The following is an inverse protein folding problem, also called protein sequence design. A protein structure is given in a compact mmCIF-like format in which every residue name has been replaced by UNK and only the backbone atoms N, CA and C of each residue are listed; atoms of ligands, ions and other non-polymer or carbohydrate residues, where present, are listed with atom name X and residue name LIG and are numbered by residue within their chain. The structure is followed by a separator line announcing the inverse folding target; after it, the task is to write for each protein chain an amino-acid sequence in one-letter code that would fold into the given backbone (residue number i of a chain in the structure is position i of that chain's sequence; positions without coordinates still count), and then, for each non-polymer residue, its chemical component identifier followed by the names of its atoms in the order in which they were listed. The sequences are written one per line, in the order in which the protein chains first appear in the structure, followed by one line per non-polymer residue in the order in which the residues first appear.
data_IF_305606944971
#
_entry.id   IF_305606944971
#
_cell.length_a   1.000
_cell.length_b   1.000
_cell.length_c   1.000
_cell.angle_alpha   90.00
_cell.angle_beta   90.00
_cell.angle_gamma   90.00
#
_symmetry.space_group_name_H-M   'P 1'
#
loop_
_entity.id
_entity.type
_entity.pdbx_description
1 polymer ?
#
# COMPACT_ATOMS: atom_id res chain seq x y z
N UNK A 1 0.15 -14.38 17.62
CA UNK A 1 -0.42 -13.40 17.03
C UNK A 1 -1.65 -14.07 16.20
N UNK A 2 -2.69 -13.64 16.39
CA UNK A 2 -4.22 -13.93 16.07
C UNK A 2 -4.26 -12.85 14.88
N UNK A 3 -4.88 -12.87 13.90
CA UNK A 3 -4.82 -12.51 12.40
C UNK A 3 -6.87 -13.08 12.33
N UNK A 4 -6.97 -11.64 11.98
CA UNK A 4 -8.62 -11.34 11.87
C UNK A 4 -8.95 -11.17 10.40
N UNK A 5 -9.88 -11.76 9.81
CA UNK A 5 -10.52 -10.90 8.25
C UNK A 5 -12.06 -10.96 8.26
N UNK A 6 -12.42 -9.99 7.99
CA UNK A 6 -13.85 -9.62 7.58
C UNK A 6 -13.92 -9.33 6.56
N UNK A 7 -15.26 -9.17 6.15
CA UNK A 7 -15.85 -8.47 4.94
C UNK A 7 -16.90 -7.53 4.91
N UNK A 8 -16.01 -6.90 3.57
CA UNK A 8 -16.61 -5.66 3.63
C UNK A 8 -17.33 -5.71 2.07
N UNK A 9 -18.28 -4.79 1.70
CA UNK A 9 -18.94 -4.33 0.79
C UNK A 9 -19.19 -3.01 0.20
N UNK A 10 -18.25 -2.73 -0.68
CA UNK A 10 -18.20 -0.94 -0.85
C UNK A 10 -19.18 -0.61 -1.09
N UNK A 11 -20.25 -1.08 -2.42
CA UNK A 11 -20.97 -0.51 -3.02
C UNK A 11 -22.19 -0.25 -1.90
N UNK A 12 -22.00 -0.78 -0.48
CA UNK A 12 -23.57 -0.69 0.32
C UNK A 12 -22.87 0.08 2.03
N UNK A 13 -21.16 0.59 1.64
CA UNK A 13 -20.37 0.48 2.79
C UNK A 13 -20.36 -0.38 4.02
N UNK A 14 -21.18 -1.73 4.32
CA UNK A 14 -20.98 -2.58 5.19
C UNK A 14 -20.04 -3.65 5.31
N UNK A 15 -20.15 -3.85 6.64
CA UNK A 15 -19.27 -5.03 7.28
C UNK A 15 -19.97 -5.83 7.49
N UNK A 16 -20.16 -7.30 7.58
CA UNK A 16 -20.35 -8.30 7.86
C UNK A 16 -19.59 -10.10 7.70
N UNK A 17 -20.65 -11.17 7.77
CA UNK A 17 -19.85 -12.82 7.63
C UNK A 17 -20.54 -13.26 6.41
N UNK A 18 -19.98 -13.94 5.99
CA UNK A 18 -19.78 -14.78 4.77
C UNK A 18 -21.31 -15.37 4.76
N UNK A 19 -22.29 -15.59 5.75
CA UNK A 19 -23.42 -15.85 5.71
C UNK A 19 -24.41 -14.80 5.33
N UNK A 20 -24.39 -14.01 5.53
CA UNK A 20 -24.70 -12.71 4.77
C UNK A 20 -24.81 -12.06 3.61
N UNK A 21 -24.09 -12.98 2.95
CA UNK A 21 -23.70 -12.70 1.28
C UNK A 21 -25.03 -12.55 0.55
N UNK A 22 -26.27 -13.94 1.35
CA UNK A 22 -27.37 -14.10 0.04
C UNK A 22 -28.20 -12.97 -0.29
N UNK A 23 -28.08 -11.37 0.52
CA UNK A 23 -28.98 -10.55 0.61
C UNK A 23 -28.04 -9.28 -0.01
N UNK A 24 -26.79 -9.41 -0.38
CA UNK A 24 -25.73 -7.89 -0.60
C UNK A 24 -25.58 -7.75 -2.08
N UNK A 25 -25.81 -7.00 -2.78
CA UNK A 25 -25.11 -6.61 -3.93
C UNK A 25 -23.73 -6.10 -4.07
N UNK A 26 -22.97 -6.86 -5.28
CA UNK A 26 -21.37 -6.65 -5.41
C UNK A 26 -21.06 -7.90 -4.81
N UNK A 27 -19.95 -7.20 -5.11
CA UNK A 27 -18.46 -9.15 -4.42
C UNK A 27 -17.98 -8.48 -3.30
N UNK A 28 -17.95 -9.09 -2.34
CA UNK A 28 -17.16 -8.12 -0.93
C UNK A 28 -15.39 -7.86 -0.94
N UNK A 29 -15.05 -7.52 -0.43
CA UNK A 29 -13.59 -7.51 -0.39
C UNK A 29 -13.39 -7.72 1.23
N UNK A 30 -12.14 -8.82 0.95
CA UNK A 30 -11.41 -9.30 2.35
C UNK A 30 -10.53 -8.24 3.02
N UNK A 31 -11.02 -7.78 3.87
CA UNK A 31 -9.96 -6.96 4.90
C UNK A 31 -9.24 -7.97 6.23
N UNK A 32 -8.09 -7.48 6.23
CA UNK A 32 -6.94 -8.27 6.92
C UNK A 32 -6.43 -7.27 7.80
N UNK A 33 -6.45 -7.69 9.06
CA UNK A 33 -5.88 -6.75 10.27
C UNK A 33 -4.13 -6.96 9.97
N UNK A 34 -3.86 -7.47 9.42
CA UNK A 34 -2.16 -7.79 9.45
C UNK A 34 -1.41 -7.25 8.05
N UNK A 35 -0.32 -7.43 7.82
CA UNK A 35 1.01 -6.75 6.66
C UNK A 35 0.35 -7.46 5.48
N UNK A 36 0.13 -6.86 4.40
CA UNK A 36 -0.19 -7.23 3.23
C UNK A 36 0.62 -8.40 2.56
N UNK A 37 2.00 -8.58 3.26
CA UNK A 37 2.26 -10.11 2.83
C UNK A 37 1.40 -10.73 3.29
N UNK A 38 0.72 -10.97 4.82
CA UNK A 38 -0.41 -11.92 5.16
C UNK A 38 -1.84 -11.78 4.36
N UNK A 39 -1.78 -10.54 3.77
CA UNK A 39 -3.32 -10.39 2.38
C UNK A 39 -3.01 -11.25 1.62
N UNK A 40 -1.42 -11.74 1.01
CA UNK A 40 -1.18 -12.88 -0.11
C UNK A 40 -1.93 -14.09 0.56
N UNK A 41 -0.78 -14.30 1.12
CA UNK A 41 -1.02 -15.56 2.07
C UNK A 41 -2.34 -16.06 2.24
N UNK A 42 -3.01 -15.42 2.97
CA UNK A 42 -4.90 -15.83 3.24
C UNK A 42 -5.26 -15.78 1.81
N UNK A 43 -4.89 -14.34 0.67
CA UNK A 43 -5.88 -14.65 -0.18
C UNK A 43 -5.68 -15.75 -0.97
N UNK A 44 -4.19 -16.58 -0.90
CA UNK A 44 -4.28 -17.28 -2.02
C UNK A 44 -4.87 -18.86 -1.48
N UNK A 45 -4.23 -19.14 -0.40
CA UNK A 45 -4.27 -20.02 0.30
C UNK A 45 -5.48 -20.63 1.07
N UNK A 46 -6.73 -19.46 1.66
CA UNK A 46 -7.44 -19.81 2.65
C UNK A 46 -8.74 -19.15 2.12
N UNK A 47 -8.83 -17.65 1.45
CA UNK A 47 -10.18 -16.90 1.34
C UNK A 47 -10.82 -17.47 0.15
N UNK A 48 -10.19 -17.95 -1.15
CA UNK A 48 -10.62 -17.69 -2.37
C UNK A 48 -9.99 -19.57 -2.79
N UNK A 49 -9.91 -20.19 -1.98
CA UNK A 49 -9.21 -21.84 -2.44
C UNK A 49 -10.22 -22.56 -2.80
N UNK A 50 -11.75 -21.89 -2.70
CA UNK A 50 -12.71 -22.69 -3.65
C UNK A 50 -13.54 -22.17 -5.36
N UNK A 51 -12.33 -20.94 -5.56
CA UNK A 51 -12.27 -20.36 -6.68
C UNK A 51 -11.22 -21.19 -7.34
N UNK A 52 -11.35 -21.01 -8.92
CA UNK A 52 -10.31 -21.33 -10.30
C UNK A 52 -9.03 -20.88 -9.33
N UNK A 53 -7.70 -21.68 -9.47
CA UNK A 53 -6.54 -21.10 -9.23
C UNK A 53 -6.24 -19.72 -9.53
N UNK A 54 -5.62 -18.46 -8.90
CA UNK A 54 -5.20 -17.15 -9.35
C UNK A 54 -4.40 -17.54 -10.46
N UNK A 55 -4.50 -17.08 -11.40
CA UNK A 55 -3.24 -16.84 -12.38
C UNK A 55 -2.65 -15.91 -12.21
N UNK A 56 -2.78 -14.80 -11.46
CA UNK A 56 -1.48 -13.36 -11.22
C UNK A 56 -2.40 -12.30 -9.45
N UNK A 57 -1.65 -12.36 -8.98
CA UNK A 57 -1.72 -11.38 -7.73
C UNK A 57 -1.01 -10.03 -7.92
N UNK A 58 -1.72 -8.76 -8.26
CA UNK A 58 -1.38 -7.89 -8.39
C UNK A 58 -1.54 -7.17 -7.17
N UNK A 59 -0.25 -6.88 -6.41
CA UNK A 59 -0.30 -5.99 -5.26
C UNK A 59 -0.26 -4.59 -5.42
N UNK A 60 -1.50 -3.39 -4.70
CA UNK A 60 -1.68 -1.85 -4.85
C UNK A 60 -2.74 -1.32 -5.68
N UNK A 61 -3.20 -0.21 -6.01
CA UNK A 61 -1.88 0.52 -6.73
C UNK A 61 -1.60 1.40 -5.04
N UNK A 62 0.03 1.44 -4.39
CA UNK A 62 0.90 2.13 -3.79
C UNK A 62 0.13 3.55 -4.16
N UNK A 63 0.20 4.11 -3.05
CA UNK A 63 0.28 6.01 -2.76
C UNK A 63 1.74 6.25 -2.94
N UNK A 64 2.52 6.24 -3.73
CA UNK A 64 4.17 6.84 -3.76
C UNK A 64 5.05 5.87 -4.71
N UNK A 65 6.44 6.41 -5.53
CA UNK A 65 6.87 5.56 -6.08
C UNK A 65 7.28 4.33 -5.03
N UNK A 66 8.04 3.30 -5.45
CA UNK A 66 8.88 1.93 -4.97
C UNK A 66 9.76 2.24 -6.26
N UNK A 67 10.81 3.26 -6.65
CA UNK A 67 11.79 3.25 -7.59
C UNK A 67 13.26 3.43 -6.99
N UNK A 68 13.59 3.33 -5.31
CA UNK A 68 14.47 2.97 -5.11
C UNK A 68 14.11 2.20 -4.39
N UNK A 69 16.20 1.70 -3.82
CA UNK A 69 16.04 0.24 -3.32
C UNK A 69 15.15 0.54 -1.60
N UNK A 70 15.46 1.79 -0.96
CA UNK A 70 14.93 1.89 0.28
C UNK A 70 13.70 1.93 0.32
N UNK A 71 12.70 2.57 -0.45
CA UNK A 71 11.39 2.66 -1.04
C UNK A 71 11.16 1.17 -0.94
N UNK A 72 11.69 0.35 -1.97
CA UNK A 72 11.43 -0.93 -2.00
C UNK A 72 11.28 -2.37 -1.07
N UNK A 73 12.45 -2.07 -0.20
CA UNK A 73 12.62 -2.74 0.97
C UNK A 73 11.82 -2.65 2.22
N UNK A 74 11.02 -1.29 2.23
CA UNK A 74 10.25 -0.58 3.37
C UNK A 74 8.80 -0.93 2.79
N UNK A 75 8.53 -1.17 1.65
CA UNK A 75 6.97 -1.27 1.25
C UNK A 75 6.35 -2.12 1.11
N UNK A 76 5.35 -2.39 1.53
CA UNK A 76 4.38 -3.43 1.40
C UNK A 76 3.21 -3.64 0.68
N UNK A 77 3.59 -2.84 -0.52
CA UNK A 77 3.21 -3.24 -1.97
C UNK A 77 4.16 -4.38 -2.37
N UNK A 78 5.56 -4.15 -2.58
CA UNK A 78 6.35 -5.00 -2.86
C UNK A 78 6.46 -6.29 -1.97
N UNK A 79 6.38 -6.48 -0.46
CA UNK A 79 6.36 -7.33 0.12
C UNK A 79 5.02 -7.84 0.38
N UNK A 80 3.75 -7.61 -0.17
CA UNK A 80 2.78 -8.22 -0.74
C UNK A 80 2.70 -9.88 -2.04
N UNK A 81 3.74 -8.50 -2.85
CA UNK A 81 4.04 -9.07 -4.19
C UNK A 81 4.93 -10.11 -4.10
N UNK A 82 6.23 -10.29 -3.56
CA UNK A 82 7.35 -10.95 -3.09
C UNK A 82 6.59 -12.21 -2.95
N UNK A 83 6.02 -11.91 -1.52
CA UNK A 83 5.04 -13.10 -0.52
C UNK A 83 3.87 -13.92 -1.39
N UNK A 84 3.27 -13.42 -2.72
CA UNK A 84 2.95 -13.94 -3.51
C UNK A 84 3.84 -15.01 -4.70
N UNK A 85 4.81 -14.49 -4.68
CA UNK A 85 5.65 -15.06 -5.60
C UNK A 85 6.53 -16.43 -5.01
N UNK A 86 6.66 -15.89 -3.66
CA UNK A 86 6.71 -17.31 -3.14
C UNK A 86 6.03 -18.56 -2.33
N UNK A 87 4.48 -18.05 -2.63
CA UNK A 87 3.75 -18.98 -2.22
C UNK A 87 3.59 -19.42 -3.47
N UNK A 88 4.25 -18.91 -4.75
CA UNK A 88 4.47 -19.84 -6.47
C UNK A 88 2.80 -19.31 -7.42
N UNK A 89 2.82 -18.12 -6.77
CA UNK A 89 1.90 -17.02 -8.10
C UNK A 89 2.61 -16.04 -8.67
N UNK A 90 2.11 -16.05 -9.99
CA UNK A 90 2.79 -15.09 -10.80
C UNK A 90 2.08 -13.65 -10.15
N UNK A 91 3.56 -12.30 -9.85
CA UNK A 91 2.41 -11.28 -8.92
C UNK A 91 3.68 -10.17 -9.77
N UNK A 92 2.83 -9.11 -9.55
CA UNK A 92 2.91 -7.51 -9.93
C UNK A 92 2.67 -7.11 -8.50
N UNK A 93 3.82 -5.69 -8.38
CA UNK A 93 3.97 -4.63 -7.74
C UNK A 93 3.80 -3.76 -8.42
N UNK A 94 2.23 -2.92 -8.14
CA UNK A 94 2.29 -1.37 -8.98
C UNK A 94 1.81 -0.21 -7.90
N UNK A 95 2.66 0.72 -8.31
CA UNK A 95 3.03 1.86 -7.55
C UNK A 95 2.78 3.16 -8.29
N UNK A 96 1.69 4.69 -7.78
CA UNK A 96 1.45 5.39 -8.45
C UNK A 96 2.62 6.70 -8.46
N UNK A 97 3.44 7.07 -8.92
CA UNK A 97 3.95 8.18 -8.54
C UNK A 97 3.25 9.51 -8.62
N UNK A 98 3.04 10.09 -7.79
CA UNK A 98 2.80 11.69 -7.35
C UNK A 98 3.75 11.97 -7.45
N UNK A 99 3.38 13.67 -8.25
CA UNK A 99 4.78 14.78 -8.18
C UNK A 99 3.95 16.09 -7.49
N UNK A 100 2.66 15.57 -6.94
CA UNK A 100 2.00 16.77 -6.38
C UNK A 100 0.77 16.47 -5.44
N UNK A 101 0.07 16.76 -4.89
CA UNK A 101 -1.15 16.05 -3.66
C UNK A 101 -2.26 16.38 -4.48
N UNK A 102 -2.65 16.90 -5.89
CA UNK A 102 -3.36 17.30 -6.45
C UNK A 102 -3.81 15.79 -7.22
N UNK A 103 -5.42 15.37 -6.77
CA UNK A 103 -5.66 13.94 -7.14
C UNK A 103 -6.94 14.45 -8.38
N UNK A 104 -6.62 14.83 -9.17
CA UNK A 104 -7.18 15.37 -10.72
C UNK A 104 -7.71 14.15 -11.11
N UNK A 105 -9.12 13.63 -11.00
CA UNK A 105 -9.71 12.31 -11.21
C UNK A 105 -9.66 11.75 -12.65
N UNK A 106 -9.45 13.00 -13.40
CA UNK A 106 -9.11 12.15 -14.85
C UNK A 106 -7.35 11.83 -15.61
N UNK A 107 -6.49 12.95 -14.45
CA UNK A 107 -5.18 12.32 -14.50
C UNK A 107 -4.96 10.86 -13.97
N UNK A 108 -5.94 10.71 -12.59
CA UNK A 108 -5.97 9.41 -11.82
C UNK A 108 -6.40 8.56 -13.02
N UNK A 109 -7.46 8.84 -13.71
CA UNK A 109 -8.06 7.32 -14.50
C UNK A 109 -7.17 7.38 -15.76
N UNK A 110 -6.43 8.20 -16.56
CA UNK A 110 -5.29 7.92 -17.39
C UNK A 110 -4.30 7.01 -16.79
N UNK A 111 -3.20 7.19 -15.74
CA UNK A 111 -2.17 6.40 -14.75
C UNK A 111 -3.51 4.76 -14.49
N UNK A 112 -4.77 4.69 -14.28
CA UNK A 112 -5.25 3.44 -14.10
C UNK A 112 -5.35 2.80 -15.80
N UNK A 113 -5.88 3.23 -16.25
CA UNK A 113 -5.82 2.82 -17.64
C UNK A 113 -4.14 2.29 -17.89
N UNK A 114 -3.31 3.35 -17.99
CA UNK A 114 -1.97 2.44 -18.50
C UNK A 114 -1.43 1.78 -17.17
N UNK A 115 -2.15 1.35 -16.22
CA UNK A 115 -1.21 0.36 -15.01
C UNK A 115 -1.84 -0.56 -16.06
N UNK A 116 -3.36 -1.03 -15.99
CA UNK A 116 -3.68 -1.90 -16.17
C UNK A 116 -3.15 -2.54 -17.70
N UNK A 117 -2.94 -1.95 -18.53
CA UNK A 117 -2.57 -2.39 -19.82
C UNK A 117 -1.03 -2.64 -19.49
N UNK A 118 -0.39 -2.47 -19.05
CA UNK A 118 0.91 -2.69 -18.99
C UNK A 118 1.27 -4.51 -17.89
N UNK A 119 0.51 -4.27 -16.85
CA UNK A 119 -0.38 -5.57 -16.23
C UNK A 119 -0.65 -6.80 -17.07
N UNK A 120 -1.72 -6.04 -18.11
CA UNK A 120 -1.67 -7.16 -19.14
C UNK A 120 -1.17 -7.79 -20.09
N UNK A 121 -0.17 -6.37 -20.80
CA UNK A 121 0.90 -7.29 -21.52
C UNK A 121 1.99 -7.64 -20.61
N UNK A 122 2.68 -7.64 -19.89
CA UNK A 122 3.00 -8.42 -18.53
C UNK A 122 2.72 -10.05 -18.50
N UNK A 123 1.42 -10.11 -18.29
CA UNK A 123 0.34 -10.81 -17.68
C UNK A 123 0.37 -12.03 -19.21
N UNK A 124 0.45 -11.30 -19.96
CA UNK A 124 0.45 -12.43 -21.66
C UNK A 124 1.67 -12.73 -22.47
N UNK A 125 2.81 -11.74 -21.92
CA UNK A 125 3.96 -11.35 -23.04
C UNK A 125 5.29 -12.10 -22.17
N UNK A 126 5.14 -12.23 -20.80
CA UNK A 126 6.35 -11.99 -20.22
C UNK A 126 6.69 -13.38 -19.32
N UNK A 127 7.35 -14.40 -19.68
CA UNK A 127 7.87 -15.55 -18.84
C UNK A 127 8.17 -15.04 -17.27
N UNK A 128 7.61 -16.87 -16.75
CA UNK A 128 7.39 -16.21 -15.46
C UNK A 128 8.04 -17.49 -14.52
N UNK A 129 9.47 -17.12 -14.07
CA UNK A 129 10.29 -18.01 -13.34
C UNK A 129 10.08 -17.93 -12.06
N UNK A 130 9.99 -19.01 -10.61
CA UNK A 130 9.68 -19.09 -9.95
C UNK A 130 10.19 -18.11 -8.81
N UNK A 131 9.75 -17.30 -8.25
CA UNK A 131 9.69 -16.06 -7.31
C UNK A 131 10.29 -14.66 -8.53
N UNK A 132 9.76 -14.88 -9.18
CA UNK A 132 9.87 -13.31 -10.36
C UNK A 132 9.14 -12.79 -9.70
N UNK A 133 8.70 -11.39 -9.31
CA UNK A 133 8.16 -10.04 -9.39
C UNK A 133 8.38 -8.88 -10.48
N UNK A 134 7.30 -8.48 -10.65
CA UNK A 134 7.62 -7.40 -11.92
C UNK A 134 7.01 -5.88 -11.03
N UNK A 135 7.62 -4.51 -11.36
CA UNK A 135 7.06 -3.41 -10.11
C UNK A 135 6.87 -2.65 -11.33
N UNK A 136 5.91 -2.18 -11.28
CA UNK A 136 5.45 -1.14 -12.01
C UNK A 136 5.32 0.22 -11.52
N UNK A 137 5.94 0.96 -12.12
CA UNK A 137 5.42 2.62 -11.71
C UNK A 137 5.16 3.85 -12.06
N UNK A 138 4.28 4.05 -12.07
CA UNK A 138 2.90 4.89 -13.13
C UNK A 138 3.31 6.03 -12.23
N UNK A 139 3.37 7.18 -13.02
CA UNK A 139 3.82 8.32 -12.90
C UNK A 139 2.14 9.01 -13.10
N UNK A 140 1.71 9.76 -12.15
CA UNK A 140 0.43 10.52 -12.22
C UNK A 140 0.71 11.70 -12.76
N UNK A 141 0.67 11.97 -13.84
CA UNK A 141 0.41 12.99 -14.85
C UNK A 141 -0.20 12.79 -15.92
N UNK A 142 -0.78 14.07 -16.68
CA UNK A 142 -1.32 14.61 -17.90
C UNK A 142 -0.76 13.60 -19.05
N UNK A 143 -1.31 12.82 -19.55
CA UNK A 143 -0.62 12.41 -20.79
C UNK A 143 -0.25 10.86 -20.81
N UNK A 144 -0.04 10.76 -19.20
CA UNK A 144 0.89 8.94 -19.29
C UNK A 144 0.73 7.85 -20.25
N UNK A 145 -0.48 7.93 -20.70
CA UNK A 145 -0.83 6.74 -21.50
C UNK A 145 -0.08 6.98 -23.17
N UNK A 146 0.01 8.36 -23.28
CA UNK A 146 1.33 8.65 -24.57
C UNK A 146 2.41 7.71 -24.30
N UNK A 147 2.88 8.16 -23.07
CA UNK A 147 4.34 7.58 -22.86
C UNK A 147 4.70 6.34 -23.21
N UNK A 148 6.11 5.89 -23.32
CA UNK A 148 6.87 4.81 -23.66
C UNK A 148 6.52 4.24 -22.19
N UNK A 149 6.65 3.17 -22.55
CA UNK A 149 6.91 2.23 -20.92
C UNK A 149 8.53 1.91 -21.37
N UNK A 150 9.06 1.99 -20.31
CA UNK A 150 10.82 1.40 -20.62
C UNK A 150 11.00 0.89 -19.26
N UNK A 151 11.76 -0.36 -19.27
CA UNK A 151 12.41 -1.16 -18.41
C UNK A 151 13.66 -0.30 -18.30
N UNK A 152 13.45 -0.37 -16.30
CA UNK A 152 14.68 0.86 -15.74
C UNK A 152 15.12 -0.51 -14.66
N UNK A 153 16.63 0.05 -14.13
CA UNK A 153 16.54 -0.92 -12.51
C UNK A 153 16.44 0.07 -11.57
N UNK A 154 16.56 -0.54 -10.47
CA UNK A 154 15.92 0.49 -8.93
C UNK A 154 17.63 0.87 -8.78
N UNK A 155 17.10 1.94 -8.47
CA UNK A 155 18.21 3.03 -7.89
C UNK A 155 18.63 2.53 -6.65
N UNK A 156 19.74 2.43 -6.46
CA UNK A 156 20.24 2.01 -5.12
C UNK A 156 20.66 3.19 -4.17
N UNK A 157 20.40 3.49 -3.00
CA UNK A 157 20.12 4.54 -2.36
C UNK A 157 19.97 4.02 -0.92
N UNK A 158 20.97 5.22 0.30
CA UNK A 158 20.54 4.89 1.51
C UNK A 158 19.63 6.06 2.47
N UNK A 159 19.50 6.02 3.42
CA UNK A 159 18.58 7.27 4.32
C UNK A 159 20.20 8.28 4.59
N UNK A 160 19.89 9.63 4.27
CA UNK A 160 20.80 10.29 4.48
C UNK A 160 21.05 10.84 6.24
N UNK A 161 20.68 10.43 6.80
CA UNK A 161 20.05 10.58 8.49
C UNK A 161 20.02 9.40 9.20
N UNK A 162 20.14 7.89 8.92
CA UNK A 162 20.34 6.71 8.61
C UNK A 162 18.99 6.01 9.66
N UNK A 163 18.33 7.15 9.49
CA UNK A 163 16.51 7.04 9.53
C UNK A 163 15.79 7.67 9.13
N UNK A 164 14.80 6.61 8.48
CA UNK A 164 13.06 7.60 8.34
C UNK A 164 11.96 8.24 8.93
N UNK A 165 12.48 8.16 10.61
CA UNK A 165 11.70 8.44 11.30
C UNK A 165 12.30 10.02 12.02
N UNK A 166 11.09 10.50 12.63
CA UNK A 166 11.83 11.53 13.61
C UNK A 166 11.14 11.51 14.55
N UNK A 167 11.46 11.47 15.71
CA UNK A 167 11.01 11.52 16.99
C UNK A 167 10.28 12.81 17.45
N UNK A 168 9.11 12.52 17.52
CA UNK A 168 7.84 13.20 17.85
C UNK A 168 7.41 13.59 19.79
N UNK A 169 7.39 14.04 20.16
CA UNK A 169 7.05 14.75 21.85
C UNK A 169 5.90 14.63 22.08
N UNK A 170 5.22 13.76 22.89
CA UNK A 170 4.16 13.54 23.01
C UNK A 170 3.20 11.96 23.45
N UNK A 171 2.31 11.78 23.78
CA UNK A 171 1.43 10.63 24.03
C UNK A 171 0.96 10.22 22.32
N UNK A 172 1.40 9.30 21.45
CA UNK A 172 0.16 9.05 20.15
C UNK A 172 -1.24 9.11 20.61
N UNK A 173 -1.93 10.00 19.98
CA UNK A 173 -3.48 9.08 20.37
C UNK A 173 -3.48 8.29 19.13
N UNK A 174 -4.46 7.26 19.66
CA UNK A 174 -4.86 5.90 18.59
C UNK A 174 -4.42 6.29 17.33
N UNK A 175 -3.53 5.69 16.76
CA UNK A 175 -2.99 5.92 15.52
C UNK A 175 -4.20 6.03 14.33
N UNK A 176 -5.50 5.13 14.86
CA UNK A 176 -6.68 5.63 14.15
C UNK A 176 -7.68 6.75 14.04
N UNK A 177 -6.99 7.31 14.78
CA UNK A 177 -7.73 8.87 14.97
C UNK A 177 -6.95 9.31 14.17
N UNK A 178 -4.93 9.49 14.27
CA UNK A 178 -4.50 10.22 13.48
C UNK A 178 -4.52 10.30 12.58
N UNK A 179 -4.63 9.11 12.00
CA UNK A 179 -4.84 8.56 10.42
C UNK A 179 -5.87 9.22 10.12
N UNK A 180 -6.97 9.48 10.78
CA UNK A 180 -8.44 9.95 10.49
C UNK A 180 -8.49 11.47 10.35
N UNK A 181 -7.40 11.85 10.94
CA UNK A 181 -7.04 13.64 11.30
C UNK A 181 -6.26 13.98 10.47
N UNK A 182 -5.27 13.19 9.61
CA UNK A 182 -4.64 13.34 8.57
C UNK A 182 -5.03 13.36 7.05
N UNK A 183 -5.76 12.42 6.93
CA UNK A 183 -6.51 12.50 6.34
C UNK A 183 -7.86 13.62 6.03
N UNK A 184 -8.20 13.93 7.10
CA UNK A 184 -9.03 15.21 7.09
C UNK A 184 -8.04 16.74 7.03
N UNK A 185 -6.76 16.54 7.46
CA UNK A 185 -6.15 17.64 6.93
C UNK A 185 -5.26 17.73 5.18
N UNK A 186 -5.11 16.63 4.81
CA UNK A 186 -4.67 16.75 3.58
C UNK A 186 -6.16 16.89 2.71
N UNK A 187 -7.45 16.91 3.16
CA UNK A 187 -8.84 17.93 2.71
C UNK A 187 -9.13 19.02 2.79
N UNK A 188 -7.67 19.51 3.67
CA UNK A 188 -8.26 21.07 4.02
C UNK A 188 -6.77 21.69 4.96
N UNK A 189 -6.37 22.26 3.60
CA UNK A 189 -4.72 23.04 3.78
C UNK A 189 -4.57 24.13 4.99
N UNK A 190 -4.34 23.64 5.93
CA UNK A 190 -4.11 24.17 7.47
C UNK A 190 -2.75 24.00 8.10
N UNK A 191 -1.83 25.08 8.48
CA UNK A 191 -1.22 25.26 9.85
C UNK A 191 -1.72 24.52 11.10
N UNK A 192 -0.63 24.47 11.92
CA UNK A 192 -0.92 24.59 13.67
C UNK A 192 -0.03 23.96 14.04
N UNK A 193 0.61 24.91 15.23
CA UNK A 193 1.92 25.24 16.39
C UNK A 193 1.09 24.82 17.41
N UNK A 194 1.77 24.06 18.22
CA UNK A 194 1.01 23.33 19.70
C UNK A 194 2.17 22.79 20.30
N UNK A 195 2.53 23.46 21.63
CA UNK A 195 3.48 23.55 22.69
C UNK A 195 3.14 22.51 23.81
N UNK A 196 4.01 21.69 24.10
CA UNK A 196 4.19 20.97 25.83
C UNK A 196 5.02 21.00 27.08
N UNK A 197 3.93 20.64 27.52
CA UNK A 197 4.98 21.08 29.16
C UNK A 197 6.14 20.25 29.68
N UNK A 198 7.31 20.12 30.70
CA UNK A 198 8.33 19.43 30.57
C UNK A 198 8.35 18.32 32.07
N UNK A 199 8.82 17.56 31.80
CA UNK A 199 8.87 16.32 32.54
C UNK A 199 10.56 16.17 32.78
N UNK A 200 10.85 15.38 33.90
CA UNK A 200 11.95 15.42 34.40
C UNK A 200 12.76 14.46 33.97
N UNK A 201 14.53 14.98 34.11
CA UNK A 201 15.65 13.74 32.70
C UNK A 201 15.62 12.03 33.53
N UNK A 202 14.85 12.01 34.89
CA UNK A 202 15.32 10.22 35.44
C UNK A 202 14.31 9.02 34.35
N UNK A 203 13.11 9.72 34.45
CA UNK A 203 11.84 9.02 33.88
C UNK A 203 11.75 9.02 32.64
N UNK A 204 12.48 9.47 31.85
CA UNK A 204 12.37 10.01 30.37
C UNK A 204 13.54 8.53 29.61
N UNK A 205 14.13 7.61 30.07
CA UNK A 205 15.02 7.05 29.63
C UNK A 205 13.93 5.74 29.09
N UNK A 206 12.67 5.08 29.88
CA UNK A 206 12.20 3.86 29.42
C UNK A 206 10.65 4.41 29.19
N UNK A 207 10.48 5.79 28.99
CA UNK A 207 9.14 6.09 28.61
C UNK A 207 8.87 5.98 27.27
N UNK A 208 7.68 5.55 26.84
CA UNK A 208 7.22 5.51 25.33
C UNK A 208 7.77 6.42 24.31
N UNK A 209 8.45 6.01 23.30
CA UNK A 209 8.78 7.02 22.57
C UNK A 209 8.04 6.93 21.32
N UNK A 210 7.71 8.01 20.64
CA UNK A 210 6.76 8.43 18.78
C UNK A 210 7.32 8.70 18.65
N UNK A 211 7.44 8.36 17.11
CA UNK A 211 8.16 8.37 16.17
C UNK A 211 6.65 8.69 14.56
N UNK A 212 7.79 9.81 14.21
CA UNK A 212 6.50 10.09 13.31
C UNK A 212 7.38 9.47 11.52
N UNK A 213 6.92 9.55 10.56
CA UNK A 213 7.56 8.81 9.42
C UNK A 213 8.26 10.23 8.69
N UNK A 214 9.25 9.85 8.17
CA UNK A 214 9.93 11.74 7.64
C UNK A 214 10.85 10.79 6.53
N UNK A 215 10.52 10.73 5.63
CA UNK A 215 11.28 10.38 4.18
C UNK A 215 12.25 10.88 3.84
#
# INVERSE_FOLDING_TARGET
MKVQATYYWPETEEHGTPKSQESKQGKPWVLVNSTPATCSQLGLAHCFKDRKPIDLVVSGPNYGRNTTAIFALSSGTLGAALEAAVCGAKAIAISFAFFDRLNDPKIVAQSCRQGVRVIDYLAKTQEWDAGRVYTINVPVKDGVEKQPVVWTEMLQNQWSSSSCFDETPGAVEDADREETKLRKQESKGGDNNGRGQTETEEDSKWAPRHYKWAP
#
